data_IF_755577454701
#
_entry.id   IF_755577454701
#
_cell.length_a   1.000
_cell.length_b   1.000
_cell.length_c   1.000
_cell.angle_alpha   90.00
_cell.angle_beta   90.00
_cell.angle_gamma   90.00
#
_symmetry.space_group_name_H-M   'P 1'
#
loop_
_entity.id
_entity.type
_entity.pdbx_description
1 polymer ?
#
# COMPACT_ATOMS: atom_id res chain seq x y z
N UNK A 1 4.69 15.64 19.47
CA UNK A 1 3.92 14.89 18.61
C UNK A 1 4.09 15.20 17.04
N UNK A 2 5.03 14.56 16.42
CA UNK A 2 4.65 14.83 14.96
C UNK A 2 5.53 13.73 14.32
N UNK A 3 5.90 12.60 14.70
CA UNK A 3 6.32 11.50 14.34
C UNK A 3 5.50 10.51 13.67
N UNK A 4 4.31 10.08 14.14
CA UNK A 4 3.71 9.18 13.52
C UNK A 4 2.88 9.30 12.29
N UNK A 5 2.31 10.64 12.41
CA UNK A 5 1.21 11.01 11.47
C UNK A 5 1.94 10.59 9.74
N UNK A 6 3.95 11.15 9.80
CA UNK A 6 4.14 11.15 8.71
C UNK A 6 4.17 9.77 8.20
N UNK A 7 4.71 8.54 8.79
CA UNK A 7 4.62 7.48 8.59
C UNK A 7 3.63 7.05 8.07
N UNK A 8 2.08 6.94 8.72
CA UNK A 8 1.01 6.55 8.20
C UNK A 8 0.57 7.02 7.09
N UNK A 9 0.44 8.35 6.63
CA UNK A 9 0.21 9.15 5.24
C UNK A 9 1.18 8.63 3.99
N UNK A 10 2.43 8.52 4.08
CA UNK A 10 3.67 7.73 3.66
C UNK A 10 3.11 6.17 3.33
N UNK A 11 2.92 5.26 3.63
CA UNK A 11 2.25 3.79 3.91
C UNK A 11 1.08 4.24 3.18
N UNK A 12 0.11 5.04 3.31
CA UNK A 12 -0.84 5.14 2.73
C UNK A 12 -0.74 5.84 1.15
N UNK A 13 0.11 6.70 1.08
CA UNK A 13 -0.10 7.16 -0.38
C UNK A 13 1.32 6.15 -0.62
N UNK A 14 1.45 5.08 -0.31
CA UNK A 14 2.48 3.53 -1.42
C UNK A 14 1.19 2.91 -1.13
N UNK A 15 0.38 2.59 -0.75
CA UNK A 15 -0.51 1.18 -0.96
C UNK A 15 -1.60 1.72 -2.12
N UNK A 16 -2.02 3.25 -2.00
CA UNK A 16 -2.59 3.68 -3.11
C UNK A 16 -1.87 3.57 -4.41
N UNK A 17 -0.76 4.30 -4.72
CA UNK A 17 0.45 4.20 -5.93
C UNK A 17 0.37 2.72 -6.11
N UNK A 18 0.86 1.41 -5.46
CA UNK A 18 0.59 0.31 -5.62
C UNK A 18 -0.49 -0.58 -6.21
N UNK A 19 -2.12 0.15 -5.35
CA UNK A 19 -3.25 -0.53 -6.50
C UNK A 19 -3.69 -0.07 -7.37
N UNK A 20 -2.79 1.56 -7.76
CA UNK A 20 -3.20 1.74 -9.16
C UNK A 20 -2.09 1.29 -10.50
N UNK A 21 -0.64 1.13 -9.48
CA UNK A 21 0.31 0.73 -10.40
C UNK A 21 -0.35 -1.05 -10.73
N UNK A 22 -1.07 -1.87 -9.94
CA UNK A 22 -1.73 -2.53 -10.11
C UNK A 22 -2.70 -2.79 -11.08
N UNK A 23 -3.84 -1.88 -11.00
CA UNK A 23 -4.83 -1.77 -12.03
C UNK A 23 -3.83 -1.55 -12.88
N UNK A 24 -3.52 -0.36 -13.26
CA UNK A 24 -3.21 -0.27 -15.00
C UNK A 24 -2.21 -1.11 -14.96
N UNK A 25 -1.77 -2.24 -14.77
CA UNK A 25 -0.87 -3.58 -14.91
C UNK A 25 -1.85 -4.80 -15.27
N UNK A 26 -2.77 -4.82 -14.68
CA UNK A 26 -4.06 -5.59 -14.98
C UNK A 26 -4.47 -5.91 -15.98
N UNK A 27 -4.01 -4.90 -17.20
CA UNK A 27 -4.47 -4.67 -18.34
C UNK A 27 -3.32 -5.18 -19.14
N UNK A 28 -2.24 -4.32 -18.76
CA UNK A 28 -0.81 -5.04 -19.63
C UNK A 28 -0.08 -6.31 -18.99
N UNK A 29 -0.22 -6.52 -17.89
CA UNK A 29 1.05 -7.52 -17.27
C UNK A 29 0.30 -8.38 -16.12
N UNK A 30 -0.55 -9.40 -16.07
CA UNK A 30 -1.17 -9.75 -15.02
C UNK A 30 -0.25 -10.23 -14.03
N UNK A 31 0.45 -10.62 -13.97
CA UNK A 31 1.55 -11.17 -13.16
C UNK A 31 2.36 -10.30 -12.77
N UNK A 32 2.43 -9.23 -13.21
CA UNK A 32 3.31 -7.52 -12.09
C UNK A 32 2.12 -6.78 -11.58
N UNK A 33 0.95 -7.02 -12.01
CA UNK A 33 -0.31 -6.47 -11.45
C UNK A 33 -0.28 -7.43 -10.17
N UNK A 34 -0.57 -9.05 -9.59
CA UNK A 34 -0.44 -9.65 -9.24
C UNK A 34 0.40 -9.20 -7.55
N UNK A 35 1.58 -9.30 -8.14
CA UNK A 35 2.89 -8.89 -7.19
C UNK A 35 2.30 -7.51 -6.55
N UNK A 36 1.71 -6.42 -7.75
CA UNK A 36 1.42 -5.47 -7.03
C UNK A 36 0.81 -4.69 -6.33
N UNK A 37 -0.38 -5.95 -6.40
CA UNK A 37 -1.59 -6.54 -5.34
C UNK A 37 -0.95 -7.05 -3.96
N UNK A 38 -0.30 -7.90 -4.28
CA UNK A 38 0.50 -8.33 -2.63
C UNK A 38 1.03 -7.48 -2.06
N UNK A 39 2.13 -6.73 -2.67
CA UNK A 39 2.79 -5.51 -2.04
C UNK A 39 1.41 -4.42 -1.23
N UNK A 40 0.74 -4.08 -1.82
CA UNK A 40 -0.08 -3.55 -1.48
C UNK A 40 -0.85 -3.96 -0.22
N UNK A 41 -1.72 -4.94 -0.46
CA UNK A 41 -2.07 -6.03 1.15
C UNK A 41 -1.36 -5.68 2.31
N UNK A 42 0.21 -6.32 1.83
CA UNK A 42 1.32 -5.99 3.42
C UNK A 42 1.33 -4.33 3.76
N UNK A 43 1.03 -3.46 3.21
CA UNK A 43 1.52 -2.14 3.66
C UNK A 43 -0.37 -2.05 3.97
N UNK A 44 -1.06 -2.53 3.68
CA UNK A 44 -3.02 -2.36 4.09
C UNK A 44 -2.41 -2.86 5.82
N UNK A 45 -1.48 -4.26 5.59
CA UNK A 45 -1.88 -4.76 7.26
C UNK A 45 -1.06 -3.94 8.06
N UNK A 46 0.38 -3.49 7.26
CA UNK A 46 1.37 -2.36 8.06
C UNK A 46 0.39 -1.38 8.72
N UNK A 47 -0.63 -1.12 7.57
CA UNK A 47 -1.28 0.55 7.91
C UNK A 47 -2.53 0.16 9.64
N UNK A 48 -3.03 -1.02 9.67
CA UNK A 48 -3.60 -1.73 10.34
C UNK A 48 -3.29 -2.17 11.54
N UNK A 49 -1.89 -2.62 11.10
CA UNK A 49 -1.39 -2.61 12.42
C UNK A 49 -0.89 -1.85 13.78
N UNK A 50 0.16 -0.32 12.30
CA UNK A 50 0.31 1.49 13.07
C UNK A 50 -1.18 1.53 13.77
N UNK A 51 -2.08 1.71 13.04
CA UNK A 51 -3.58 2.11 13.76
C UNK A 51 -4.03 1.15 14.86
N UNK A 52 -4.10 -0.13 15.41
CA UNK A 52 -4.30 -0.72 16.04
C UNK A 52 -3.06 -0.73 17.71
N UNK A 53 -1.92 0.16 17.01
CA UNK A 53 -0.53 0.47 17.79
C UNK A 53 -0.68 1.47 18.36
N UNK A 54 -1.44 3.25 17.98
CA UNK A 54 -1.64 4.51 17.88
C UNK A 54 -2.71 4.17 18.85
#
# INVERSE_FOLDING_TARGET
MFGSANSKVKLQTKYNKLMQEAYDLSTVNRKKSDQKRAEAEEIGQQLDELERQS
#
